data_IF_134604658918
#
_entry.id   IF_134604658918
#
_cell.length_a   1.000
_cell.length_b   1.000
_cell.length_c   1.000
_cell.angle_alpha   90.00
_cell.angle_beta   90.00
_cell.angle_gamma   90.00
#
_symmetry.space_group_name_H-M   'P 1'
#
loop_
_entity.id
_entity.type
_entity.pdbx_description
1 polymer ?
#
# COMPACT_ATOMS: atom_id res chain seq x y z
N UNK A 1 -30.32 22.36 -17.00
CA UNK A 1 -30.60 21.15 -16.33
C UNK A 1 -29.50 20.33 -16.45
N UNK A 2 -28.38 20.09 -15.50
CA UNK A 2 -27.39 19.60 -15.22
C UNK A 2 -27.17 17.77 -15.85
N UNK A 3 -26.91 17.45 -16.83
CA UNK A 3 -26.50 16.16 -17.20
C UNK A 3 -25.27 15.74 -16.95
N UNK A 4 -25.60 15.18 -15.17
CA UNK A 4 -24.30 14.58 -14.84
C UNK A 4 -24.11 13.43 -15.85
N UNK A 5 -22.73 13.72 -15.97
CA UNK A 5 -21.67 12.49 -16.75
C UNK A 5 -21.42 11.66 -15.74
N UNK A 6 -22.62 10.28 -16.36
CA UNK A 6 -22.83 9.37 -15.82
C UNK A 6 -21.33 8.54 -17.12
N UNK A 7 -20.13 8.61 -17.00
CA UNK A 7 -18.73 7.76 -17.45
C UNK A 7 -18.97 6.75 -16.43
N UNK A 8 -19.34 5.59 -16.94
CA UNK A 8 -18.78 4.18 -18.12
C UNK A 8 -17.79 3.43 -17.49
N UNK A 9 -17.93 2.61 -16.82
CA UNK A 9 -17.24 1.44 -17.21
C UNK A 9 -15.66 1.17 -16.22
N UNK A 10 -15.72 0.29 -15.57
CA UNK A 10 -15.82 -0.64 -16.13
C UNK A 10 -14.18 -1.10 -15.77
N UNK A 11 -13.94 -2.27 -15.14
CA UNK A 11 -12.68 -3.17 -14.71
C UNK A 11 -11.04 -2.14 -15.06
N UNK A 12 -10.50 -2.53 -13.71
CA UNK A 12 -9.40 -2.49 -13.60
C UNK A 12 -9.16 -3.98 -12.72
N UNK A 13 -9.67 -5.10 -12.25
CA UNK A 13 -9.11 -6.12 -12.05
C UNK A 13 -7.88 -6.99 -13.05
N UNK A 14 -6.58 -6.65 -12.66
CA UNK A 14 -5.68 -7.21 -12.81
C UNK A 14 -4.79 -6.41 -13.94
N UNK A 15 -3.82 -5.55 -12.88
CA UNK A 15 -2.56 -5.53 -13.40
C UNK A 15 -1.69 -6.10 -12.00
N UNK A 16 -1.81 -7.85 -12.28
CA UNK A 16 -0.28 -7.73 -11.64
C UNK A 16 0.89 -7.18 -11.45
N UNK A 17 0.77 -6.91 -10.87
CA UNK A 17 2.02 -5.04 -10.76
C UNK A 17 3.23 -5.75 -10.69
N UNK A 18 4.28 -5.91 -11.66
CA UNK A 18 5.30 -6.41 -11.06
C UNK A 18 5.91 -5.35 -10.53
N UNK A 19 6.21 -5.63 -9.35
CA UNK A 19 6.67 -4.55 -8.51
C UNK A 19 7.39 -4.20 -8.77
N UNK A 20 8.07 -3.60 -9.27
CA UNK A 20 9.65 -2.91 -9.79
C UNK A 20 10.22 -2.94 -8.40
N UNK A 21 11.27 -2.64 -8.19
CA UNK A 21 12.60 -2.48 -7.31
C UNK A 21 12.30 -0.97 -7.06
N UNK A 22 12.22 -0.07 -8.86
CA UNK A 22 11.93 1.23 -7.96
C UNK A 22 10.60 1.93 -7.48
N UNK A 23 9.74 0.99 -7.47
CA UNK A 23 8.38 1.44 -6.81
C UNK A 23 8.20 1.32 -5.15
N UNK A 24 9.31 0.51 -4.56
CA UNK A 24 9.04 0.85 -3.53
C UNK A 24 10.37 1.64 -2.84
N UNK A 25 11.18 1.76 -3.70
CA UNK A 25 12.03 2.86 -3.62
C UNK A 25 11.55 4.57 -3.32
N UNK A 26 10.95 4.69 -3.74
CA UNK A 26 9.43 6.30 -3.36
C UNK A 26 8.86 6.05 -2.28
N UNK A 27 9.48 4.89 -2.02
CA UNK A 27 8.13 5.19 -0.58
C UNK A 27 8.86 4.62 0.93
N UNK A 28 10.31 4.31 0.54
CA UNK A 28 11.60 4.38 1.75
C UNK A 28 11.73 5.25 2.56
N UNK A 29 11.52 5.20 4.06
CA UNK A 29 11.26 6.46 5.12
C UNK A 29 10.28 6.87 4.79
N UNK A 30 9.24 6.88 3.92
CA UNK A 30 7.59 7.66 3.96
C UNK A 30 6.81 7.08 4.97
N UNK A 31 5.81 7.58 5.58
CA UNK A 31 4.82 7.16 5.99
C UNK A 31 3.51 6.81 4.89
N UNK A 32 3.56 5.59 5.06
CA UNK A 32 2.46 4.85 4.04
C UNK A 32 1.59 3.65 4.34
N UNK A 33 -0.09 3.66 3.64
CA UNK A 33 -0.69 2.81 3.84
C UNK A 33 -0.76 1.85 2.70
N UNK A 34 -0.74 0.54 3.41
CA UNK A 34 -0.22 -1.02 2.78
C UNK A 34 -1.68 -1.46 3.03
N UNK A 35 -1.60 -2.10 1.79
CA UNK A 35 -3.71 -3.44 1.60
C UNK A 35 -3.17 -4.19 1.19
N UNK A 36 -2.90 -5.14 1.87
CA UNK A 36 -2.69 -6.67 1.43
C UNK A 36 -3.80 -7.47 0.82
N UNK A 37 -3.22 -8.73 0.57
CA UNK A 37 -4.45 -9.91 0.14
C UNK A 37 -5.11 -10.16 0.90
N UNK A 38 -5.58 -10.03 2.27
CA UNK A 38 -6.35 -10.10 3.27
C UNK A 38 -8.08 -8.83 3.43
N UNK A 39 -7.33 -8.05 2.54
CA UNK A 39 -7.92 -6.75 2.70
C UNK A 39 -7.62 -6.01 4.19
N UNK A 40 -6.51 -6.50 4.74
CA UNK A 40 -5.73 -5.86 5.81
C UNK A 40 -5.08 -4.57 5.48
N UNK A 41 -5.33 -3.21 6.08
CA UNK A 41 -4.74 -2.06 5.87
C UNK A 41 -3.64 -1.96 6.88
N UNK A 42 -2.36 -2.06 6.85
CA UNK A 42 -0.86 -1.36 7.64
C UNK A 42 -1.22 -0.27 7.22
N UNK A 43 -0.60 0.70 8.37
CA UNK A 43 -0.21 2.00 8.29
C UNK A 43 0.88 2.71 9.20
N UNK A 44 2.01 3.01 8.35
CA UNK A 44 3.10 3.04 9.25
C UNK A 44 3.95 4.05 8.19
N UNK A 45 5.62 3.77 9.17
CA UNK A 45 6.55 4.54 8.54
C UNK A 45 7.55 3.23 7.41
N UNK A 46 7.30 3.72 6.05
CA UNK A 46 8.48 1.82 5.52
C UNK A 46 9.59 2.36 6.00
N UNK A 47 10.66 1.47 6.45
CA UNK A 47 12.04 1.39 6.96
C UNK A 47 12.54 0.40 6.13
N UNK A 48 12.19 -0.45 5.67
CA UNK A 48 13.28 -1.49 4.97
C UNK A 48 12.59 -1.71 3.65
N UNK A 49 12.81 -2.09 2.44
CA UNK A 49 12.57 -3.21 1.48
C UNK A 49 13.50 -3.88 1.21
N UNK A 50 13.34 -5.27 0.83
CA UNK A 50 14.17 -6.32 -0.11
C UNK A 50 13.48 -6.85 -1.00
N UNK A 51 14.21 -7.79 -1.49
CA UNK A 51 13.55 -8.13 -2.99
C UNK A 51 12.18 -9.03 -3.03
N UNK A 52 11.66 -9.70 -2.03
CA UNK A 52 10.59 -9.98 -2.26
C UNK A 52 9.54 -9.34 -0.98
N UNK A 53 9.80 -8.53 -0.10
CA UNK A 53 9.28 -8.07 1.32
C UNK A 53 9.58 -6.24 1.68
N UNK A 54 8.69 -5.91 2.41
CA UNK A 54 8.80 -4.78 2.54
C UNK A 54 8.34 -4.92 4.52
N UNK A 55 8.88 -3.37 5.13
CA UNK A 55 9.18 -4.17 6.67
C UNK A 55 8.45 -1.98 6.60
N UNK A 56 7.49 -2.22 7.71
CA UNK A 56 6.55 -1.10 7.79
C UNK A 56 6.81 -1.03 9.76
N UNK A 57 7.26 0.37 10.21
CA UNK A 57 6.81 0.42 11.88
C UNK A 57 5.61 0.70 11.56
N UNK A 58 4.59 0.17 12.64
CA UNK A 58 3.15 0.29 12.33
C UNK A 58 2.88 1.86 12.90
N UNK A 59 2.14 2.64 12.76
CA UNK A 59 1.77 3.74 13.76
C UNK A 59 0.59 4.08 14.19
N UNK A 60 -0.48 3.36 13.91
CA UNK A 60 -1.74 3.68 14.50
C UNK A 60 -2.27 3.15 15.59
N UNK A 61 -1.82 1.49 15.72
CA UNK A 61 -1.75 0.41 16.86
C UNK A 61 0.30 0.06 17.41
N UNK A 62 0.63 0.98 17.99
CA UNK A 62 1.48 1.27 18.68
C UNK A 62 1.92 -0.52 19.17
N UNK A 63 0.75 -1.20 19.27
CA UNK A 63 1.19 -2.93 20.33
C UNK A 63 1.80 -3.78 18.77
N UNK A 64 1.65 -3.49 17.74
CA UNK A 64 1.62 -4.39 16.29
C UNK A 64 3.49 -4.06 16.53
N UNK A 65 3.72 -2.75 16.26
CA UNK A 65 5.54 -2.51 16.42
C UNK A 65 5.59 -2.87 14.59
N UNK A 66 6.86 -3.41 14.50
CA UNK A 66 7.19 -3.43 12.81
C UNK A 66 7.24 -4.73 12.29
N UNK A 67 6.09 -4.74 11.04
CA UNK A 67 5.68 -5.35 10.73
C UNK A 67 6.14 -5.97 8.91
N UNK A 68 6.51 -6.94 8.74
CA UNK A 68 7.08 -7.46 7.26
C UNK A 68 6.01 -8.11 6.24
N UNK A 69 5.63 -7.72 5.20
CA UNK A 69 5.17 -7.89 4.49
C UNK A 69 5.75 -8.41 2.94
N UNK A 70 5.05 -9.38 2.26
CA UNK A 70 5.46 -9.96 1.08
C UNK A 70 4.81 -9.11 0.17
N UNK A 71 5.85 -8.70 -1.05
CA UNK A 71 5.40 -8.07 -1.93
C UNK A 71 4.20 -8.70 -2.53
N UNK A 72 4.60 -10.11 -2.97
CA UNK A 72 3.75 -10.89 -3.71
C UNK A 72 2.01 -10.59 -2.83
N UNK A 73 1.83 -10.48 -1.95
CA UNK A 73 0.95 -9.81 -1.35
C UNK A 73 0.19 -8.38 -0.74
N UNK A 74 1.20 -7.70 -1.27
CA UNK A 74 0.46 -6.14 -1.29
C UNK A 74 -0.12 -5.88 -2.25
N UNK A 75 -1.54 -5.46 -2.14
CA UNK A 75 -2.32 -5.14 -3.50
C UNK A 75 -2.55 -3.98 -3.70
N UNK A 76 -2.05 -2.98 -2.77
CA UNK A 76 -1.53 -1.49 -3.39
C UNK A 76 -0.43 -0.81 -2.10
N UNK A 77 0.09 -0.03 -2.23
CA UNK A 77 1.12 0.77 -1.51
C UNK A 77 0.59 2.20 -1.85
N UNK A 78 0.43 3.37 -1.30
CA UNK A 78 0.24 4.76 -0.86
C UNK A 78 1.38 5.46 -0.29
N UNK A 79 1.65 6.59 -0.61
CA UNK A 79 2.26 7.58 0.57
C UNK A 79 1.25 8.16 1.40
N UNK A 80 1.76 8.73 2.59
CA UNK A 80 0.59 9.24 3.20
C UNK A 80 -0.03 8.16 4.00
N UNK A 81 -0.32 8.32 5.44
CA UNK A 81 -1.63 7.48 6.11
C UNK A 81 -2.48 8.55 6.93
N UNK A 82 -3.55 8.12 7.53
CA UNK A 82 -4.39 8.94 8.54
C UNK A 82 -5.01 8.00 9.31
N UNK A 83 -4.66 7.77 10.64
CA UNK A 83 -4.74 7.07 11.82
C UNK A 83 -6.35 7.69 12.15
N UNK A 84 -7.49 6.89 12.07
CA UNK A 84 -8.69 7.20 12.15
C UNK A 84 -9.09 7.09 13.69
#
# INVERSE_FOLDING_TARGET
MNITTVAMILAIVLTGIAFGEDEFTQHLGKNVTVNVCNMTVYQGNMTEWWNDSIVINELCDPSIGNITIKKSCIVWIKNGFVCD
#
